data_IF_240336249481
#
_entry.id   IF_240336249481
#
_cell.length_a   1.000
_cell.length_b   1.000
_cell.length_c   1.000
_cell.angle_alpha   90.00
_cell.angle_beta   90.00
_cell.angle_gamma   90.00
#
_symmetry.space_group_name_H-M   'P 1'
#
loop_
_entity.id
_entity.type
_entity.pdbx_description
1 polymer ?
#
# COMPACT_ATOMS: atom_id res chain seq x y z
N UNK A 1 45.44 15.46 -21.31
CA UNK A 1 45.94 15.85 -19.73
C UNK A 1 44.61 14.93 -19.04
N UNK A 2 44.61 13.13 -18.79
CA UNK A 2 43.47 12.69 -18.53
C UNK A 2 44.05 12.16 -16.74
N UNK A 3 43.08 13.48 -15.91
CA UNK A 3 42.80 13.30 -14.68
C UNK A 3 42.30 11.89 -13.96
N UNK A 4 43.53 10.77 -13.46
CA UNK A 4 43.14 9.76 -12.94
C UNK A 4 42.55 10.67 -11.23
N UNK A 5 41.18 10.28 -11.51
CA UNK A 5 40.69 10.21 -10.23
C UNK A 5 40.99 8.92 -9.02
N UNK A 6 41.97 8.60 -8.33
CA UNK A 6 42.40 7.61 -7.71
C UNK A 6 41.07 7.41 -6.61
N UNK A 7 40.80 6.41 -6.48
CA UNK A 7 39.37 6.12 -5.77
C UNK A 7 40.29 6.76 -4.09
N UNK A 8 40.05 7.45 -3.47
CA UNK A 8 40.21 7.76 -2.17
C UNK A 8 39.70 6.39 -1.25
N UNK A 9 39.91 5.95 -0.51
CA UNK A 9 39.65 4.51 0.39
C UNK A 9 38.63 4.74 1.06
N UNK A 10 38.52 6.05 1.29
CA UNK A 10 37.15 6.43 2.33
C UNK A 10 35.99 6.19 1.76
N UNK A 11 35.43 5.91 0.76
CA UNK A 11 34.50 5.36 0.80
C UNK A 11 34.32 4.28 0.63
N UNK A 12 35.43 2.82 -0.06
CA UNK A 12 35.47 2.18 0.04
C UNK A 12 35.12 1.14 1.34
N UNK A 13 36.06 1.59 2.64
CA UNK A 13 35.73 1.75 4.45
C UNK A 13 34.40 2.13 4.56
N UNK A 14 33.64 3.15 4.30
CA UNK A 14 32.51 3.45 4.60
C UNK A 14 30.95 2.42 3.67
N UNK A 15 31.49 1.67 2.41
CA UNK A 15 30.96 0.92 2.22
C UNK A 15 30.97 -0.78 2.85
N UNK A 16 31.88 -1.09 3.18
CA UNK A 16 32.35 -2.26 4.16
C UNK A 16 32.44 -2.26 5.80
N UNK A 17 31.80 -0.75 6.20
CA UNK A 17 31.99 -0.54 7.73
C UNK A 17 30.25 -1.19 8.07
N UNK A 18 29.57 -1.23 7.34
CA UNK A 18 28.39 -1.92 7.52
C UNK A 18 27.78 -3.72 7.78
N UNK A 19 29.46 -4.00 6.60
CA UNK A 19 29.44 -5.42 6.76
C UNK A 19 30.25 -6.00 7.80
N UNK A 20 31.47 -5.30 8.01
CA UNK A 20 32.09 -5.18 9.40
C UNK A 20 31.54 -5.71 10.40
N UNK A 21 30.68 -4.49 10.77
CA UNK A 21 29.51 -4.43 12.00
C UNK A 21 28.54 -5.79 12.01
N UNK A 22 28.24 -5.80 11.11
CA UNK A 22 26.76 -7.21 10.36
C UNK A 22 27.35 -8.55 11.03
N UNK A 23 28.73 -9.05 10.29
CA UNK A 23 29.43 -10.13 10.67
C UNK A 23 29.32 -10.68 12.06
N UNK A 24 29.96 -10.10 13.20
CA UNK A 24 30.09 -10.82 14.28
C UNK A 24 28.39 -10.64 14.73
N UNK A 25 27.38 -10.02 14.59
CA UNK A 25 26.28 -10.08 14.58
C UNK A 25 25.67 -11.15 14.13
N UNK A 26 26.43 -11.17 12.82
CA UNK A 26 25.93 -12.78 12.03
C UNK A 26 26.09 -13.97 12.81
N UNK A 27 27.77 -13.61 13.37
CA UNK A 27 27.66 -15.30 13.81
C UNK A 27 27.28 -15.52 15.48
N UNK A 28 27.35 -14.18 15.95
CA UNK A 28 26.37 -14.94 17.31
C UNK A 28 24.84 -15.49 17.00
N UNK A 29 24.26 -14.75 16.10
CA UNK A 29 22.95 -14.84 15.38
C UNK A 29 23.10 -16.88 14.77
N UNK A 30 24.37 -16.92 14.21
CA UNK A 30 24.35 -18.13 13.73
C UNK A 30 24.46 -19.23 15.21
N UNK A 31 25.42 -19.08 16.48
CA UNK A 31 25.46 -20.12 17.60
C UNK A 31 23.85 -20.15 18.26
N UNK A 32 23.54 -19.17 17.94
CA UNK A 32 22.01 -18.90 19.07
C UNK A 32 20.82 -19.68 17.75
N UNK A 33 21.49 -20.19 16.99
CA UNK A 33 20.06 -21.20 15.98
C UNK A 33 20.14 -22.59 17.07
N UNK A 34 18.65 -22.62 17.08
CA UNK A 34 18.38 -23.80 17.81
C UNK A 34 18.46 -25.05 16.95
N UNK A 35 18.78 -26.49 17.31
CA UNK A 35 18.84 -27.66 16.65
C UNK A 35 17.65 -27.94 15.68
N UNK A 36 18.10 -27.91 14.24
CA UNK A 36 16.99 -27.61 13.34
C UNK A 36 16.50 -26.89 12.65
N UNK A 37 16.98 -25.71 13.13
CA UNK A 37 16.35 -24.20 12.81
C UNK A 37 16.95 -24.42 10.74
N UNK A 38 19.12 -24.43 11.12
CA UNK A 38 19.62 -24.58 9.78
C UNK A 38 18.69 -25.53 8.75
N UNK A 39 18.29 -26.28 9.35
CA UNK A 39 17.78 -27.90 8.03
C UNK A 39 16.12 -27.15 7.67
N UNK A 40 15.55 -26.82 8.62
CA UNK A 40 14.42 -25.64 8.40
C UNK A 40 14.49 -24.89 7.07
N UNK A 41 15.45 -23.76 7.79
CA UNK A 41 15.84 -22.78 6.46
C UNK A 41 16.32 -23.60 5.00
N UNK A 42 16.90 -24.38 5.12
CA UNK A 42 16.85 -24.98 4.00
C UNK A 42 15.95 -26.13 3.56
N UNK A 43 14.94 -26.31 3.62
CA UNK A 43 13.91 -27.01 3.11
C UNK A 43 12.77 -25.45 3.03
N UNK A 44 13.21 -24.44 3.71
CA UNK A 44 12.16 -23.64 2.88
C UNK A 44 12.85 -22.89 1.55
N UNK A 45 14.06 -22.33 1.43
CA UNK A 45 14.46 -22.21 0.10
C UNK A 45 14.42 -22.93 -0.63
N UNK A 46 14.55 -24.91 -0.41
CA UNK A 46 14.23 -25.82 -1.38
C UNK A 46 12.82 -26.05 -2.12
N UNK A 47 11.97 -25.25 -1.17
CA UNK A 47 10.75 -25.48 -1.26
C UNK A 47 9.76 -24.43 -2.35
N UNK A 48 10.87 -23.45 -2.66
CA UNK A 48 11.17 -22.37 -3.26
C UNK A 48 10.91 -22.70 -4.74
N UNK A 49 11.73 -23.69 -4.79
CA UNK A 49 12.04 -23.96 -6.71
C UNK A 49 11.38 -25.14 -6.89
N UNK A 50 10.63 -25.64 -5.87
CA UNK A 50 9.41 -26.69 -5.94
C UNK A 50 8.13 -26.56 -5.47
N UNK A 51 7.28 -25.53 -6.05
CA UNK A 51 6.08 -25.30 -5.22
C UNK A 51 4.78 -26.37 -5.44
N UNK A 52 3.84 -26.52 -4.86
CA UNK A 52 3.18 -27.43 -4.70
C UNK A 52 2.57 -26.91 -6.09
N UNK A 53 1.77 -27.63 -7.16
CA UNK A 53 0.82 -27.15 -8.20
C UNK A 53 -0.67 -28.26 -7.79
N UNK A 54 -0.94 -28.88 -6.88
CA UNK A 54 -1.97 -29.38 -6.91
C UNK A 54 -3.57 -28.64 -6.86
N UNK A 55 -3.97 -29.45 -7.71
CA UNK A 55 -5.15 -28.44 -8.18
C UNK A 55 -6.22 -28.12 -7.21
N UNK A 56 -6.47 -28.64 -6.09
CA UNK A 56 -7.16 -28.59 -5.47
C UNK A 56 -6.82 -27.10 -4.17
N UNK A 57 -5.76 -27.29 -4.03
CA UNK A 57 -5.04 -26.27 -3.24
C UNK A 57 -4.63 -25.40 -4.11
N UNK A 58 -4.22 -25.06 -5.51
CA UNK A 58 -4.04 -23.83 -6.36
C UNK A 58 -5.73 -23.23 -6.49
N UNK A 59 -6.61 -23.79 -6.94
CA UNK A 59 -8.16 -23.55 -6.57
C UNK A 59 -8.48 -22.56 -5.19
N UNK A 60 -8.08 -22.71 -4.03
CA UNK A 60 -8.62 -22.36 -3.12
C UNK A 60 -7.01 -20.86 -2.92
N UNK A 61 -6.22 -21.34 -3.32
CA UNK A 61 -5.04 -20.25 -3.09
C UNK A 61 -5.60 -19.16 -4.32
N UNK A 62 -6.05 -19.12 -5.19
CA UNK A 62 -6.29 -18.06 -6.26
C UNK A 62 -8.03 -17.16 -5.86
N UNK A 63 -8.63 -18.45 -5.35
CA UNK A 63 -10.01 -17.54 -4.44
C UNK A 63 -9.21 -16.59 -3.28
N UNK A 64 -8.58 -17.04 -2.34
CA UNK A 64 -7.65 -16.11 -1.16
C UNK A 64 -7.18 -15.03 -2.35
N UNK A 65 -6.47 -14.75 -3.13
CA UNK A 65 -5.69 -13.92 -4.14
C UNK A 65 -7.21 -12.89 -4.69
N UNK A 66 -7.79 -13.74 -5.08
CA UNK A 66 -9.08 -13.04 -5.69
C UNK A 66 -9.41 -12.00 -4.84
N UNK A 67 -9.78 -12.64 -2.91
CA UNK A 67 -10.86 -11.89 -2.35
C UNK A 67 -9.36 -10.37 -1.84
N UNK A 68 -7.88 -10.92 -1.74
CA UNK A 68 -7.21 -9.97 -1.28
C UNK A 68 -6.51 -8.82 -2.05
N UNK A 69 -7.08 -8.90 -3.55
CA UNK A 69 -6.98 -8.19 -4.69
C UNK A 69 -8.25 -7.40 -4.96
N UNK A 70 -9.59 -7.80 -4.63
CA UNK A 70 -10.73 -7.02 -4.28
C UNK A 70 -10.54 -5.88 -2.98
N UNK A 71 -10.10 -6.70 -2.19
CA UNK A 71 -10.33 -5.38 -0.72
C UNK A 71 -8.38 -4.36 -1.15
N UNK A 72 -7.77 -4.96 -1.71
CA UNK A 72 -6.59 -4.26 -2.13
C UNK A 72 -6.87 -3.06 -3.16
N UNK A 73 -7.78 -3.26 -4.24
CA UNK A 73 -8.71 -2.55 -4.73
C UNK A 73 -9.60 -1.61 -4.56
N UNK A 74 -10.41 -1.97 -3.49
CA UNK A 74 -11.50 -1.41 -2.85
C UNK A 74 -10.41 -0.30 -1.62
N UNK A 75 -9.53 -1.02 -0.92
CA UNK A 75 -9.33 0.20 -0.26
C UNK A 75 -8.15 0.93 -0.74
N UNK A 76 -7.58 0.92 -1.94
CA UNK A 76 -6.74 1.44 -2.69
C UNK A 76 -8.02 2.96 -3.53
N UNK A 77 -9.06 2.21 -4.13
CA UNK A 77 -9.75 3.26 -4.85
C UNK A 77 -10.91 4.15 -3.33
N UNK A 78 -10.90 3.98 -2.02
CA UNK A 78 -11.51 4.85 -1.46
C UNK A 78 -10.53 5.45 -0.51
N UNK A 79 -9.34 5.22 -0.02
CA UNK A 79 -7.97 5.99 -0.04
C UNK A 79 -7.53 7.42 -0.93
N UNK A 80 -7.34 6.62 -1.70
CA UNK A 80 -7.31 7.86 -3.44
C UNK A 80 -8.48 8.64 -3.22
N UNK A 81 -9.57 8.47 -3.07
CA UNK A 81 -10.52 9.39 -3.45
C UNK A 81 -10.72 10.38 -1.62
N UNK A 82 -10.74 9.66 -1.17
CA UNK A 82 -10.75 10.52 0.86
C UNK A 82 -9.47 11.11 0.67
N UNK A 83 -7.83 10.74 0.25
CA UNK A 83 -6.62 11.38 0.36
C UNK A 83 -6.84 12.15 -1.12
N UNK A 84 -7.47 12.69 -1.83
CA UNK A 84 -7.96 13.79 -2.76
C UNK A 84 -8.70 14.94 -2.24
N UNK A 85 -9.70 14.30 -1.65
CA UNK A 85 -11.05 15.56 -0.93
C UNK A 85 -9.41 16.34 0.38
N UNK A 86 -9.23 15.14 1.32
CA UNK A 86 -8.64 15.49 2.52
C UNK A 86 -7.03 16.62 1.85
N UNK A 87 -6.75 16.07 0.43
CA UNK A 87 -5.30 16.94 0.55
C UNK A 87 -5.45 18.44 0.28
N UNK A 88 -6.95 18.75 -0.62
CA UNK A 88 -7.27 20.03 -0.90
C UNK A 88 -7.74 20.59 0.15
N UNK A 89 -8.16 20.33 1.10
CA UNK A 89 -8.40 20.50 2.35
C UNK A 89 -7.21 20.96 3.26
N UNK A 90 -6.10 20.07 3.05
CA UNK A 90 -5.00 20.34 3.06
C UNK A 90 -3.98 21.41 2.96
N UNK A 91 -4.62 22.10 1.87
CA UNK A 91 -3.52 22.86 1.36
C UNK A 91 -3.66 24.00 2.03
N UNK A 92 -2.59 25.22 2.01
CA UNK A 92 -2.50 25.97 2.47
C UNK A 92 -2.30 27.52 1.28
N UNK A 93 -2.19 26.91 0.31
CA UNK A 93 -2.55 27.65 -0.97
C UNK A 93 -4.01 27.60 -1.18
N UNK A 94 -4.48 26.67 -1.40
CA UNK A 94 -6.21 26.79 -1.38
C UNK A 94 -7.08 27.70 -0.45
N UNK A 95 -6.63 27.49 0.98
CA UNK A 95 -7.31 28.51 2.03
C UNK A 95 -6.93 29.90 1.64
N UNK A 96 -5.11 30.07 1.55
CA UNK A 96 -5.16 31.43 1.67
C UNK A 96 -5.41 32.16 0.50
N UNK A 97 -6.04 31.48 -0.90
CA UNK A 97 -6.46 32.35 -1.96
C UNK A 97 -8.18 32.21 -1.90
N UNK A 98 -8.81 31.34 -1.15
CA UNK A 98 -10.36 31.34 -1.27
C UNK A 98 -10.74 32.81 0.02
N UNK A 99 -9.51 32.53 1.12
CA UNK A 99 -10.39 33.04 2.76
C UNK A 99 -8.98 33.99 3.20
N UNK A 100 -7.89 33.99 2.95
CA UNK A 100 -6.61 35.20 3.16
C UNK A 100 -6.10 34.22 4.32
N UNK A 101 -6.65 33.18 4.72
CA UNK A 101 -6.19 32.29 6.04
C UNK A 101 -5.30 31.01 5.79
N UNK A 102 -4.66 30.78 6.21
CA UNK A 102 -3.81 29.11 6.48
C UNK A 102 -4.25 28.47 7.67
N UNK A 103 -4.37 28.92 8.18
CA UNK A 103 -4.99 28.23 9.81
C UNK A 103 -5.95 26.86 9.64
N UNK A 104 -6.57 27.07 8.90
CA UNK A 104 -7.66 26.19 8.87
C UNK A 104 -6.91 24.95 8.25
N UNK A 105 -6.05 25.00 6.63
CA UNK A 105 -5.22 24.12 6.40
C UNK A 105 -4.48 23.18 7.55
N UNK A 106 -3.63 23.67 8.39
CA UNK A 106 -2.58 23.48 9.72
C UNK A 106 -3.61 22.63 11.02
N UNK A 107 -4.85 23.11 11.21
CA UNK A 107 -5.44 22.04 12.04
C UNK A 107 -5.72 20.94 11.52
N UNK A 108 -6.62 20.77 10.11
CA UNK A 108 -6.67 19.38 9.63
C UNK A 108 -5.25 18.46 8.95
N UNK A 109 -4.16 19.49 8.87
CA UNK A 109 -2.64 18.70 9.27
C UNK A 109 -2.37 17.79 10.42
N UNK A 110 -3.05 18.65 11.55
CA UNK A 110 -1.96 18.24 12.44
C UNK A 110 -2.86 17.31 12.89
N UNK A 111 -4.45 17.05 12.55
CA UNK A 111 -5.85 16.10 12.95
C UNK A 111 -4.80 15.07 12.19
N UNK A 112 -5.05 14.91 10.86
CA UNK A 112 -4.28 13.51 10.19
C UNK A 112 -2.94 12.87 10.73
N UNK A 113 -2.03 13.68 11.21
CA UNK A 113 -0.82 13.52 11.91
C UNK A 113 -0.90 11.79 12.41
N UNK A 114 -1.97 11.46 13.56
CA UNK A 114 -1.64 10.37 14.05
C UNK A 114 -2.40 9.34 13.23
N UNK A 115 -3.35 9.81 12.23
CA UNK A 115 -3.68 8.59 11.44
C UNK A 115 -2.74 7.75 10.45
N UNK A 116 -1.80 9.05 10.20
CA UNK A 116 -0.65 8.20 9.20
C UNK A 116 0.51 7.77 9.71
N UNK A 117 0.55 7.99 11.27
CA UNK A 117 2.11 7.70 12.06
C UNK A 117 2.07 6.15 12.23
N UNK A 118 0.48 5.80 12.56
CA UNK A 118 0.16 4.10 12.57
C UNK A 118 0.09 3.18 11.79
N UNK A 119 0.98 2.55 11.72
CA UNK A 119 1.09 1.20 10.78
C UNK A 119 -0.27 0.41 10.69
N UNK A 120 -0.87 0.53 9.38
CA UNK A 120 -1.82 0.09 8.93
C UNK A 120 -2.40 -1.41 9.33
N UNK A 121 -1.24 -2.71 9.79
CA UNK A 121 -1.50 -3.39 10.81
C UNK A 121 -2.15 -3.25 12.30
N UNK A 122 -1.68 -2.40 12.91
CA UNK A 122 -1.77 -1.57 14.18
C UNK A 122 -3.42 -1.28 14.20
N UNK A 123 -3.85 -0.36 12.98
CA UNK A 123 -5.09 0.03 13.25
C UNK A 123 -6.21 -1.76 12.55
N UNK A 124 -5.60 -2.56 12.01
CA UNK A 124 -6.67 -3.88 11.86
C UNK A 124 -6.60 -4.33 12.59
N UNK A 125 -5.76 -4.07 13.67
CA UNK A 125 -5.81 -5.14 14.94
C UNK A 125 -7.02 -4.49 16.01
N UNK A 126 -6.93 -2.99 15.84
CA UNK A 126 -7.64 -2.14 16.83
C UNK A 126 -8.82 -2.27 16.09
N UNK A 127 -9.49 -2.13 15.15
CA UNK A 127 -10.68 -2.21 13.84
C UNK A 127 -11.28 -3.75 14.40
N UNK A 128 -10.04 -4.82 14.41
CA UNK A 128 -10.79 -6.25 14.69
C UNK A 128 -11.37 -6.07 15.85
N UNK A 129 -11.04 -5.10 17.11
CA UNK A 129 -11.47 -5.37 18.11
C UNK A 129 -12.69 -4.82 18.75
N UNK A 130 -12.64 -3.45 17.72
CA UNK A 130 -14.12 -2.62 17.68
C UNK A 130 -15.21 -3.90 17.21
N UNK A 131 -15.07 -4.05 15.76
CA UNK A 131 -15.63 -4.52 14.53
C UNK A 131 -15.82 -6.23 14.48
N UNK A 132 -14.76 -6.64 15.08
CA UNK A 132 -15.00 -8.30 14.97
C UNK A 132 -14.57 -8.70 14.22
N UNK A 133 -14.28 -9.55 13.39
CA UNK A 133 -13.70 -10.19 12.37
C UNK A 133 -15.28 -10.08 11.38
N UNK A 134 -14.51 -8.62 10.55
CA UNK A 134 -15.36 -8.51 9.09
C UNK A 134 -14.17 -8.46 8.05
N UNK A 135 -14.70 -8.71 6.62
CA UNK A 135 -13.81 -7.81 5.73
C UNK A 135 -13.93 -6.38 5.50
N UNK A 136 -14.83 -5.22 5.89
CA UNK A 136 -14.35 -3.92 6.13
C UNK A 136 -13.31 -3.40 7.21
N UNK A 137 -12.92 -4.69 7.86
CA UNK A 137 -11.83 -4.30 8.85
C UNK A 137 -10.83 -4.04 8.05
N UNK A 138 -10.10 -5.13 7.09
CA UNK A 138 -9.00 -5.07 6.37
C UNK A 138 -9.37 -3.49 5.33
N UNK A 139 -10.33 -3.31 4.84
CA UNK A 139 -10.55 -2.04 4.25
C UNK A 139 -9.92 -0.56 4.72
N UNK A 140 -11.03 -0.76 5.69
CA UNK A 140 -10.54 0.05 6.77
C UNK A 140 -9.24 0.92 7.54
N UNK A 141 -8.35 -0.37 7.74
CA UNK A 141 -7.28 -0.38 7.97
C UNK A 141 -6.09 0.27 7.56
N UNK A 142 -6.42 -0.23 5.92
CA UNK A 142 -5.38 0.36 4.92
C UNK A 142 -6.36 1.75 4.63
N UNK A 143 -7.58 2.22 4.58
CA UNK A 143 -7.88 3.56 3.91
C UNK A 143 -7.22 4.41 4.66
N UNK A 144 -7.58 4.15 6.17
CA UNK A 144 -6.97 5.26 7.72
C UNK A 144 -5.74 6.15 7.22
N UNK A 145 -4.82 5.23 7.00
CA UNK A 145 -3.41 5.50 7.34
C UNK A 145 -3.10 6.27 5.77
N UNK A 146 -3.71 5.62 4.80
CA UNK A 146 -2.93 5.85 3.20
C UNK A 146 -4.28 7.01 3.17
N UNK A 147 -5.58 7.50 2.94
CA UNK A 147 -5.94 8.42 3.14
C UNK A 147 -4.74 10.01 3.55
N UNK A 148 -4.90 9.63 4.74
CA UNK A 148 -4.02 10.92 5.54
C UNK A 148 -2.67 11.02 5.01
N UNK A 149 -1.99 9.64 4.16
CA UNK A 149 -0.50 10.15 4.14
C UNK A 149 -0.55 10.75 2.56
N UNK A 150 -1.44 10.40 1.41
CA UNK A 150 -1.73 10.41 0.17
C UNK A 150 -2.26 11.95 0.49
N UNK A 151 -3.50 12.62 1.50
CA UNK A 151 -3.87 14.09 1.82
C UNK A 151 -2.41 14.86 2.04
N UNK A 152 -1.68 14.33 3.00
CA UNK A 152 -0.30 15.33 3.17
C UNK A 152 0.38 15.07 2.45
N UNK A 153 0.75 14.46 1.02
CA UNK A 153 1.50 14.44 -0.22
C UNK A 153 1.06 15.15 -1.30
N UNK A 154 0.02 15.16 -1.24
CA UNK A 154 -0.89 16.06 -2.19
C UNK A 154 -1.16 17.38 -1.85
N UNK A 155 -1.30 17.98 -0.42
CA UNK A 155 -1.31 19.62 0.32
C UNK A 155 0.69 20.09 0.13
N UNK A 156 1.26 19.08 0.70
CA UNK A 156 2.72 19.45 0.23
C UNK A 156 3.00 19.84 -1.27
N UNK A 157 2.30 19.22 -2.20
CA UNK A 157 2.79 19.19 -3.65
C UNK A 157 2.18 20.83 -4.13
N UNK A 158 0.80 20.68 -3.95
CA UNK A 158 0.05 22.20 -4.06
C UNK A 158 0.56 23.03 -3.39
N UNK A 159 1.26 23.24 -1.96
CA UNK A 159 1.83 24.18 -1.77
C UNK A 159 3.60 24.66 -1.99
N UNK A 160 4.09 23.64 -2.65
CA UNK A 160 5.35 23.94 -3.21
C UNK A 160 5.46 24.90 -4.06
N UNK A 161 4.99 24.97 -5.05
CA UNK A 161 4.90 25.57 -6.31
C UNK A 161 3.44 26.42 -6.23
N UNK A 162 4.00 27.69 -6.11
CA UNK A 162 2.85 28.81 -6.39
C UNK A 162 2.99 29.15 -7.79
N UNK A 163 2.11 28.48 -8.44
CA UNK A 163 1.97 28.73 -9.82
C UNK A 163 2.25 30.34 -10.24
N UNK A 164 3.35 30.62 -11.24
CA UNK A 164 2.79 31.90 -11.73
C UNK A 164 1.72 31.95 -11.84
N UNK A 165 0.98 31.25 -12.84
CA UNK A 165 -0.28 31.56 -13.27
C UNK A 165 -1.29 31.68 -12.35
N UNK A 166 -1.19 31.29 -11.04
CA UNK A 166 -2.11 31.61 -9.91
C UNK A 166 -2.04 33.17 -9.41
N UNK A 167 -0.83 33.41 -9.43
CA UNK A 167 -0.36 34.92 -9.31
C UNK A 167 -0.98 35.98 -10.04
N UNK A 168 -0.37 35.62 -11.41
CA UNK A 168 -1.46 36.40 -12.82
C UNK A 168 -2.84 36.58 -12.99
N UNK A 169 -2.88 35.27 -12.40
CA UNK A 169 -4.82 35.59 -12.62
C UNK A 169 -5.60 36.06 -11.30
N UNK A 170 -5.30 36.00 -10.23
CA UNK A 170 -4.71 36.88 -8.73
C UNK A 170 -5.11 37.73 -9.18
N UNK A 171 -3.87 39.03 -9.79
CA UNK A 171 -3.53 39.93 -10.49
C UNK A 171 -4.50 40.21 -11.33
N UNK A 172 -5.45 39.74 -12.14
CA UNK A 172 -6.24 40.34 -13.25
C UNK A 172 -7.64 39.97 -12.91
N UNK A 173 -7.91 39.92 -11.14
CA UNK A 173 -8.78 39.82 -10.93
C UNK A 173 -9.57 38.50 -11.12
N UNK A 174 -9.35 37.02 -11.37
CA UNK A 174 -10.21 36.50 -11.36
C UNK A 174 -10.71 35.80 -10.23
N UNK A 175 -12.13 35.57 -10.28
CA UNK A 175 -12.35 34.62 -9.33
C UNK A 175 -11.43 33.20 -8.86
N UNK A 176 -11.58 33.66 -7.17
CA UNK A 176 -10.82 32.14 -6.69
C UNK A 176 -10.95 30.49 -7.08
N UNK A 177 -11.74 30.63 -7.13
CA UNK A 177 -12.49 28.98 -7.84
C UNK A 177 -11.82 28.64 -8.86
N UNK A 178 -12.24 29.62 -10.08
CA UNK A 178 -11.63 29.71 -11.61
C UNK A 178 -9.80 29.15 -11.36
N UNK A 179 -9.38 30.62 -10.65
CA UNK A 179 -7.93 30.57 -10.62
C UNK A 179 -7.41 29.30 -10.33
N UNK A 180 -7.96 28.84 -8.93
CA UNK A 180 -7.16 27.31 -8.38
C UNK A 180 -7.76 26.46 -9.46
N UNK A 181 -8.80 26.59 -9.97
CA UNK A 181 -9.14 25.02 -10.94
C UNK A 181 -8.28 25.08 -11.82
N UNK A 182 -7.81 26.26 -12.75
CA UNK A 182 -7.11 26.73 -14.28
C UNK A 182 -6.04 26.12 -13.30
N UNK A 183 -4.97 27.17 -12.56
CA UNK A 183 -3.59 26.82 -12.29
C UNK A 183 -3.45 25.61 -11.34
N UNK A 184 -4.07 24.62 -10.90
CA UNK A 184 -3.87 24.12 -9.68
C UNK A 184 -3.80 22.36 -10.53
N UNK A 185 -5.19 22.03 -11.07
CA UNK A 185 -5.76 21.23 -11.73
C UNK A 185 -4.64 20.32 -12.52
N UNK A 186 -3.40 21.25 -13.36
CA UNK A 186 -2.54 20.20 -14.08
C UNK A 186 -1.76 19.95 -13.32
N UNK A 187 -0.48 20.14 -12.35
CA UNK A 187 0.11 19.77 -11.53
C UNK A 187 -0.58 18.65 -10.32
N UNK A 188 -1.92 18.97 -10.15
CA UNK A 188 -2.11 18.22 -9.31
C UNK A 188 -2.33 16.69 -10.44
N UNK A 189 -2.67 16.96 -11.66
CA UNK A 189 -3.24 15.28 -11.96
C UNK A 189 -2.03 14.40 -11.95
N UNK A 190 -0.64 15.28 -12.74
CA UNK A 190 0.67 14.51 -12.65
C UNK A 190 0.87 14.36 -11.25
N UNK A 191 0.75 14.94 -10.39
CA UNK A 191 1.41 14.03 -9.29
C UNK A 191 0.77 13.10 -8.63
N UNK A 192 -1.05 13.14 -8.77
CA UNK A 192 -2.12 12.06 -8.28
C UNK A 192 -1.24 10.52 -8.94
N UNK A 193 -0.71 10.69 -10.18
CA UNK A 193 -0.94 9.78 -11.41
C UNK A 193 0.47 8.54 -10.39
N UNK A 194 1.61 9.86 -10.27
CA UNK A 194 2.93 8.76 -9.94
C UNK A 194 2.35 8.25 -8.37
N UNK A 195 2.05 8.78 -7.20
CA UNK A 195 1.28 8.49 -6.30
C UNK A 195 0.29 7.29 -6.53
N UNK A 196 -0.92 7.63 -7.09
CA UNK A 196 -1.79 6.29 -7.10
C UNK A 196 -1.17 5.38 -7.54
N UNK A 197 -0.69 5.33 -8.04
CA UNK A 197 0.00 3.98 -8.79
C UNK A 197 0.96 3.19 -7.83
N UNK A 198 1.96 3.88 -7.18
CA UNK A 198 2.11 3.14 -6.45
C UNK A 198 1.80 2.94 -5.04
N UNK A 199 0.64 3.14 -4.39
CA UNK A 199 -0.44 3.16 -3.85
C UNK A 199 -0.93 1.92 -3.73
N UNK A 200 -1.44 1.52 -5.44
CA UNK A 200 -1.95 0.21 -5.09
C UNK A 200 -0.84 -1.17 -4.95
N UNK A 201 -0.16 -0.68 -5.43
CA UNK A 201 1.41 -2.21 -4.59
C UNK A 201 1.42 -2.26 -3.35
N UNK A 202 1.49 -1.28 -3.13
CA UNK A 202 1.69 -0.82 -1.39
C UNK A 202 0.56 -1.62 -0.62
N UNK A 203 -1.22 -1.16 -1.09
CA UNK A 203 -2.16 -1.65 -0.61
C UNK A 203 -2.35 -3.17 -1.22
N UNK A 204 -2.47 -4.09 -2.30
CA UNK A 204 -2.07 -5.51 -2.22
C UNK A 204 -0.99 -6.44 -0.93
N UNK A 205 -0.15 -5.54 -0.85
CA UNK A 205 0.62 -5.92 0.31
C UNK A 205 0.11 -5.89 1.44
N UNK A 206 -0.17 -4.64 1.90
CA UNK A 206 -1.12 -4.40 3.39
C UNK A 206 -2.15 -5.42 3.06
N UNK A 207 -2.78 -5.77 2.37
CA UNK A 207 -4.40 -6.62 2.18
C UNK A 207 -3.54 -8.32 2.52
N UNK A 208 -2.55 -8.55 1.97
CA UNK A 208 -1.66 -9.80 1.88
C UNK A 208 -1.16 -10.00 3.88
N UNK A 209 -0.97 -8.48 4.18
CA UNK A 209 -0.86 -8.82 5.70
C UNK A 209 -2.01 -9.18 6.80
N UNK A 210 -2.39 -8.17 6.54
CA UNK A 210 -3.93 -8.47 7.25
C UNK A 210 -4.89 -9.66 7.30
N UNK A 211 -4.62 -10.66 6.34
CA UNK A 211 -5.27 -11.56 5.90
C UNK A 211 -4.33 -13.01 6.28
N UNK A 212 -3.12 -12.71 7.39
CA UNK A 212 -2.33 -13.01 7.92
C UNK A 212 -2.94 -12.99 9.45
N UNK A 213 -3.48 -12.03 9.77
CA UNK A 213 -4.40 -11.94 10.59
C UNK A 213 -5.55 -12.54 11.02
N UNK A 214 -6.36 -12.81 10.01
CA UNK A 214 -7.47 -13.76 9.82
C UNK A 214 -8.38 -12.62 9.23
N UNK A 215 -8.42 -11.87 8.46
CA UNK A 215 -9.18 -11.07 7.84
C UNK A 215 -9.33 -11.89 6.25
N UNK A 216 -8.85 -12.53 5.81
CA UNK A 216 -9.56 -13.08 4.91
C UNK A 216 -8.15 -13.19 3.86
N UNK A 217 -8.68 -14.01 3.10
CA UNK A 217 -7.92 -13.69 1.71
C UNK A 217 -6.67 -14.91 1.37
N UNK A 218 -5.36 -14.53 0.47
CA UNK A 218 -4.09 -15.51 0.54
C UNK A 218 -3.52 -15.69 1.67
N UNK A 219 -3.80 -13.89 2.31
CA UNK A 219 -2.83 -14.37 3.37
C UNK A 219 -2.97 -15.13 4.42
N UNK A 220 -4.53 -15.22 4.97
CA UNK A 220 -4.65 -16.76 5.72
C UNK A 220 -4.31 -18.08 5.20
N UNK A 221 -4.48 -18.59 4.24
CA UNK A 221 -3.82 -19.75 2.93
C UNK A 221 -2.70 -19.51 3.43
N UNK A 222 -1.43 -18.75 3.33
CA UNK A 222 -0.11 -18.65 3.32
C UNK A 222 0.13 -18.69 5.27
N UNK A 223 -0.52 -18.32 6.25
CA UNK A 223 -0.41 -18.70 7.42
C UNK A 223 -0.67 -19.75 8.07
N UNK A 224 -1.37 -20.69 7.47
CA UNK A 224 -1.95 -21.70 7.68
C UNK A 224 -0.82 -23.09 7.17
N UNK A 225 -0.19 -22.40 5.88
CA UNK A 225 0.37 -23.29 5.19
C UNK A 225 2.18 -23.20 6.19
N UNK A 226 2.22 -21.99 6.40
CA UNK A 226 3.28 -21.62 7.50
C UNK A 226 3.47 -22.27 8.84
N UNK A 227 2.19 -22.18 9.46
CA UNK A 227 2.45 -22.71 10.72
C UNK A 227 2.27 -24.54 10.83
N UNK A 228 1.50 -25.36 9.59
CA UNK A 228 1.74 -26.29 9.23
C UNK A 228 3.03 -26.73 8.78
N UNK A 229 4.42 -26.33 8.69
CA UNK A 229 5.39 -26.51 7.86
C UNK A 229 5.60 -26.66 6.25
N UNK A 230 4.55 -26.54 5.62
CA UNK A 230 3.99 -27.06 4.14
C UNK A 230 4.62 -26.17 3.30
N UNK A 231 6.38 -25.82 3.52
CA UNK A 231 6.76 -24.67 2.87
C UNK A 231 6.48 -24.93 1.20
N UNK A 232 6.53 -26.11 0.43
CA UNK A 232 6.10 -25.96 -0.46
C UNK A 232 4.75 -25.46 -1.61
N UNK A 233 3.45 -25.57 -0.32
CA UNK A 233 2.28 -24.49 -0.53
C UNK A 233 2.29 -23.14 -0.33
N UNK A 234 3.32 -23.01 0.97
CA UNK A 234 3.47 -21.31 0.98
C UNK A 234 4.15 -20.71 -0.03
N UNK A 235 5.37 -21.87 -0.95
CA UNK A 235 5.75 -20.95 -2.43
C UNK A 235 4.81 -21.05 -3.45
N UNK A 236 3.85 -22.00 -3.10
CA UNK A 236 2.98 -21.86 -4.58
C UNK A 236 2.07 -20.22 -4.37
N UNK A 237 1.37 -19.74 -3.14
CA UNK A 237 1.08 -18.71 -2.79
C UNK A 237 1.69 -17.47 -2.77
N UNK A 238 2.67 -18.19 -2.64
CA UNK A 238 3.68 -16.73 -2.57
C UNK A 238 4.39 -16.72 -4.43
N UNK A 239 4.82 -17.62 -4.81
CA UNK A 239 4.38 -17.10 -6.45
C UNK A 239 3.38 -16.64 -7.38
N UNK A 240 2.05 -16.81 -6.57
CA UNK A 240 0.79 -16.37 -6.98
C UNK A 240 0.97 -14.72 -6.73
N UNK A 241 1.16 -14.55 -5.93
CA UNK A 241 1.32 -13.09 -5.03
C UNK A 241 1.88 -12.00 -6.08
N UNK A 242 3.10 -12.72 -6.13
CA UNK A 242 4.50 -12.43 -7.11
C UNK A 242 4.01 -11.82 -8.60
N UNK A 243 3.41 -12.84 -9.24
CA UNK A 243 2.78 -12.68 -10.61
C UNK A 243 1.49 -12.18 -11.06
N UNK A 244 0.58 -11.75 -9.43
CA UNK A 244 -0.15 -10.62 -9.44
C UNK A 244 0.45 -9.42 -9.25
N UNK A 245 1.34 -9.07 -8.46
CA UNK A 245 2.47 -7.80 -8.23
C UNK A 245 2.65 -7.62 -10.00
N UNK A 246 3.56 -8.11 -10.36
CA UNK A 246 4.31 -8.33 -11.41
C UNK A 246 3.22 -7.97 -12.42
N UNK A 247 2.16 -8.42 -12.81
CA UNK A 247 0.80 -8.16 -13.55
C UNK A 247 0.03 -6.37 -13.15
N UNK A 248 0.42 -6.40 -12.72
CA UNK A 248 -0.20 -4.56 -11.44
C UNK A 248 0.65 -3.42 -11.81
N UNK A 249 2.00 -4.22 -11.71
CA UNK A 249 3.08 -3.17 -12.04
C UNK A 249 2.92 -2.58 -13.93
N UNK A 250 3.12 -3.73 -14.61
CA UNK A 250 2.74 -4.12 -15.64
C UNK A 250 1.67 -3.16 -16.32
N UNK A 251 0.70 -3.40 -15.49
CA UNK A 251 -0.64 -2.77 -16.26
C UNK A 251 -0.13 -1.01 -15.90
N UNK A 252 0.09 -0.67 -14.50
CA UNK A 252 0.15 0.30 -14.10
C UNK A 252 1.39 1.44 -14.98
N UNK A 253 2.52 0.58 -15.60
CA UNK A 253 3.32 1.30 -16.58
C UNK A 253 2.82 1.73 -17.74
N UNK A 254 1.42 0.70 -18.34
CA UNK A 254 1.05 0.83 -19.94
C UNK A 254 0.16 1.89 -18.97
N UNK A 255 -0.44 2.24 -18.49
CA UNK A 255 -1.89 3.01 -18.40
C UNK A 255 -1.41 4.42 -18.42
N UNK A 256 -2.25 5.34 -19.33
CA UNK A 256 -1.60 6.60 -19.36
C UNK A 256 -2.52 7.31 -17.82
N UNK A 257 -1.82 8.52 -17.62
CA UNK A 257 -2.53 9.18 -16.84
C UNK A 257 -3.81 9.69 -16.60
N UNK A 258 -4.67 10.16 -18.51
CA UNK A 258 -6.24 10.21 -18.62
C UNK A 258 -7.02 9.42 -18.02
N UNK A 259 -6.42 8.06 -18.25
CA UNK A 259 -7.04 6.72 -17.95
C UNK A 259 -7.28 6.07 -16.30
N UNK A 260 -6.06 6.77 -15.60
CA UNK A 260 -5.85 6.33 -14.22
C UNK A 260 -7.14 7.12 -13.23
N UNK A 261 -7.63 7.99 -14.02
CA UNK A 261 -9.04 8.48 -12.73
C UNK A 261 -9.88 7.82 -13.37
N UNK A 262 -9.98 7.62 -14.58
CA UNK A 262 -11.45 7.30 -15.01
C UNK A 262 -11.47 5.76 -14.45
N UNK A 263 -10.36 4.81 -14.45
CA UNK A 263 -10.14 3.15 -14.04
C UNK A 263 -10.35 3.69 -12.46
N UNK A 264 -10.24 4.46 -11.75
CA UNK A 264 -10.60 4.84 -9.61
C UNK A 264 -11.86 5.08 -9.93
N UNK A 265 -12.67 5.97 -10.97
CA UNK A 265 -13.88 5.88 -10.61
C UNK A 265 -14.95 4.84 -11.23
N UNK A 266 -14.21 3.92 -12.38
CA UNK A 266 -15.00 2.69 -12.31
C UNK A 266 -14.73 1.14 -12.12
N UNK A 267 -13.60 1.40 -11.27
CA UNK A 267 -13.28 0.54 -10.32
C UNK A 267 -14.19 -0.23 -8.95
N UNK A 268 -14.64 1.48 -8.38
CA UNK A 268 -15.26 1.48 -7.41
C UNK A 268 -16.71 0.68 -7.56
N UNK A 269 -17.43 1.01 -7.83
CA UNK A 269 -18.85 0.14 -8.36
C UNK A 269 -18.98 -1.21 -8.88
N UNK A 270 -17.51 -1.59 -9.37
CA UNK A 270 -17.86 -2.85 -9.93
C UNK A 270 -17.08 -3.79 -8.73
N UNK A 271 -16.18 -3.33 -8.01
CA UNK A 271 -15.42 -3.76 -6.87
C UNK A 271 -16.49 -4.46 -5.74
N UNK A 272 -17.12 -3.51 -5.34
CA UNK A 272 -18.15 -3.52 -3.82
C UNK A 272 -19.49 -4.52 -4.24
N UNK A 273 -19.84 -5.14 -5.24
CA UNK A 273 -20.47 -6.30 -5.31
C UNK A 273 -19.94 -7.23 -5.19
N UNK A 274 -18.75 -7.62 -6.34
CA UNK A 274 -18.23 -8.67 -6.02
C UNK A 274 -17.20 -9.26 -4.82
N UNK A 275 -17.03 -7.94 -3.93
CA UNK A 275 -16.18 -8.04 -2.60
C UNK A 275 -17.11 -8.59 -1.59
N UNK A 276 -18.75 -8.13 -1.67
CA UNK A 276 -19.57 -8.56 -1.07
C UNK A 276 -19.91 -9.94 -0.88
N UNK A 277 -19.90 -10.46 -2.20
CA UNK A 277 -20.35 -11.64 -2.56
C UNK A 277 -19.13 -12.64 -2.11
N UNK A 278 -18.01 -12.16 -2.18
CA UNK A 278 -16.77 -13.08 -1.69
C UNK A 278 -16.78 -13.69 -0.28
N UNK A 279 -16.84 -12.29 0.39
CA UNK A 279 -17.00 -12.36 1.96
C UNK A 279 -18.03 -13.07 2.47
N UNK A 280 -19.43 -13.19 1.30
CA UNK A 280 -20.30 -13.83 2.49
C UNK A 280 -20.08 -15.42 1.68
N UNK A 281 -19.30 -15.70 1.15
CA UNK A 281 -18.61 -17.45 0.98
C UNK A 281 -17.65 -17.65 1.78
N UNK A 282 -16.54 -16.97 2.16
CA UNK A 282 -15.87 -16.95 3.34
C UNK A 282 -16.05 -17.28 4.60
N UNK A 283 -17.47 -16.27 5.19
CA UNK A 283 -17.85 -16.61 6.42
C UNK A 283 -18.87 -17.12 6.26
N UNK A 284 -19.29 -18.01 5.51
CA UNK A 284 -19.82 -19.06 5.65
C UNK A 284 -19.27 -20.53 6.15
N UNK A 285 -19.33 -20.52 7.88
CA UNK A 285 -18.22 -21.56 8.04
C UNK A 285 -19.23 -22.57 7.79
N UNK A 286 -17.87 -23.60 7.66
CA UNK A 286 -18.41 -24.76 7.55
C UNK A 286 -19.37 -25.76 8.12
N UNK A 287 -20.39 -26.28 8.23
CA UNK A 287 -21.20 -26.37 8.86
C UNK A 287 -21.38 -27.55 10.25
N UNK A 288 -20.03 -27.98 10.59
CA UNK A 288 -19.48 -28.29 11.65
C UNK A 288 -18.89 -27.22 12.92
N UNK A 289 -18.77 -26.16 12.55
CA UNK A 289 -18.64 -24.94 13.31
C UNK A 289 -19.50 -24.56 14.44
N UNK A 290 -20.75 -25.30 13.77
CA UNK A 290 -22.31 -24.69 14.39
C UNK A 290 -23.05 -25.91 15.24
N UNK A 291 -22.04 -27.04 16.10
CA UNK A 291 -22.74 -28.30 16.69
C UNK A 291 -21.74 -27.60 17.70
#
# INVERSE_FOLDING_TARGET
MALQRGLTPAPALMALAPALVLLPLGMVLLRDLHGGGAEQIGRFWLAALQPSLEPSLLKHQLMGLQITALTALLAWSLSSLFGLILGLICSTTIWSTLMGRRWPALVVRRGLAPLRSIHELIWGLLLLQLFGLNGWVAVLAIVLPYSALLARVLADQLDRHEPPALVALQCAGVPAVINLCTSLMPPLATALRDHIGHRLDCALRSALLLGIFGLGGLGTELMLSLQSLRFRELWSGLWLMALLLAAVNLVIRRVSARHGLMLLALMLPLVTPMWSSGLNHDLSAPSWVRG
#
